data_IF_447081178917
#
_entry.id   IF_447081178917
#
_cell.length_a   1.000
_cell.length_b   1.000
_cell.length_c   1.000
_cell.angle_alpha   90.00
_cell.angle_beta   90.00
_cell.angle_gamma   90.00
#
_symmetry.space_group_name_H-M   'P 1'
#
loop_
_entity.id
_entity.type
_entity.pdbx_description
1 polymer ?
#
# COMPACT_ATOMS: atom_id res chain seq x y z
N UNK A 1 -10.76 9.26 -9.68
CA UNK A 1 -9.60 9.23 -10.50
C UNK A 1 -9.93 7.11 -10.77
N UNK A 2 -10.35 7.10 -12.05
CA UNK A 2 -10.54 5.40 -12.15
C UNK A 2 -9.30 5.08 -11.85
N UNK A 3 -9.48 3.45 -11.54
CA UNK A 3 -8.25 2.92 -11.52
C UNK A 3 -7.07 2.43 -12.70
N UNK A 4 -7.39 2.78 -13.46
CA UNK A 4 -6.50 2.35 -14.84
C UNK A 4 -6.01 3.68 -14.93
N UNK A 5 -6.87 4.96 -14.72
CA UNK A 5 -5.98 6.55 -14.19
C UNK A 5 -4.68 6.53 -13.64
N UNK A 6 -5.34 6.02 -12.19
CA UNK A 6 -4.64 5.37 -11.04
C UNK A 6 -3.07 5.30 -11.26
N UNK A 7 -3.20 3.70 -11.92
CA UNK A 7 -2.24 3.30 -12.69
C UNK A 7 -1.14 3.77 -13.53
N UNK A 8 -1.44 4.34 -14.67
CA UNK A 8 -0.78 5.45 -15.50
C UNK A 8 -0.47 6.36 -14.82
N UNK A 9 -1.05 7.06 -13.68
CA UNK A 9 -0.29 7.86 -13.45
C UNK A 9 0.96 7.59 -12.65
N UNK A 10 0.77 6.26 -11.74
CA UNK A 10 1.90 5.79 -10.91
C UNK A 10 3.35 5.71 -11.94
N UNK A 11 3.12 5.08 -13.53
CA UNK A 11 3.40 5.18 -14.36
C UNK A 11 4.41 5.87 -14.66
N UNK A 12 3.52 6.93 -15.36
CA UNK A 12 4.07 8.65 -15.71
C UNK A 12 4.92 8.90 -14.58
N UNK A 13 4.93 9.15 -12.91
CA UNK A 13 5.35 9.64 -11.78
C UNK A 13 6.82 8.65 -12.14
N UNK A 14 7.05 7.19 -12.55
CA UNK A 14 7.90 6.97 -12.77
C UNK A 14 9.41 7.11 -14.02
N UNK A 15 8.14 7.36 -15.05
CA UNK A 15 9.03 7.60 -16.28
C UNK A 15 9.50 9.17 -16.40
N UNK A 16 9.38 10.08 -15.52
CA UNK A 16 9.68 11.21 -15.17
C UNK A 16 11.50 11.42 -14.93
N UNK A 17 11.92 10.32 -13.84
CA UNK A 17 12.85 9.68 -13.73
C UNK A 17 13.30 8.18 -13.57
N UNK A 18 13.54 7.76 -14.60
CA UNK A 18 13.58 6.22 -14.75
C UNK A 18 14.82 5.37 -14.31
N UNK A 19 15.77 6.40 -13.64
CA UNK A 19 17.08 6.20 -12.87
C UNK A 19 16.82 6.32 -11.55
N UNK A 20 15.95 6.47 -11.15
CA UNK A 20 15.49 6.82 -9.48
C UNK A 20 14.80 5.27 -9.09
N UNK A 21 15.29 5.36 -7.73
CA UNK A 21 14.51 3.93 -7.01
C UNK A 21 13.07 4.60 -6.42
N UNK A 22 12.23 3.73 -6.81
CA UNK A 22 11.08 3.71 -6.39
C UNK A 22 10.51 3.05 -5.06
N UNK A 23 9.72 2.96 -4.20
CA UNK A 23 8.75 2.54 -3.34
C UNK A 23 7.14 2.75 -3.79
N UNK A 24 6.54 1.54 -3.97
CA UNK A 24 5.02 1.17 -4.41
C UNK A 24 4.75 0.93 -3.21
N UNK A 25 3.74 1.31 -2.01
CA UNK A 25 3.21 1.25 -0.66
C UNK A 25 1.44 1.11 -1.37
N UNK A 26 0.80 -0.01 -0.62
CA UNK A 26 -0.37 -0.13 -0.75
C UNK A 26 -0.80 -0.43 0.65
N UNK A 27 -1.57 0.33 1.39
CA UNK A 27 -2.25 0.26 2.53
C UNK A 27 -3.66 0.84 2.97
N UNK A 28 -4.32 -0.16 3.81
CA UNK A 28 -6.30 0.14 4.16
C UNK A 28 -6.16 0.54 5.64
N UNK A 29 -6.77 1.81 5.95
CA UNK A 29 -7.15 2.37 7.61
C UNK A 29 -8.48 2.54 7.71
N UNK A 30 -9.33 1.76 8.74
CA UNK A 30 -10.53 2.26 8.66
C UNK A 30 -11.08 2.90 10.02
N UNK A 31 -12.16 3.50 9.90
CA UNK A 31 -12.69 4.72 11.19
C UNK A 31 -14.34 4.27 10.79
N UNK A 32 -14.16 4.10 12.52
CA UNK A 32 -15.46 3.56 13.01
C UNK A 32 -15.97 2.38 13.38
N UNK A 33 -17.02 2.00 14.27
CA UNK A 33 -17.45 1.16 14.94
C UNK A 33 -18.09 -0.09 14.67
N UNK A 34 -19.26 0.71 13.85
CA UNK A 34 -20.15 -0.41 13.51
C UNK A 34 -20.33 -0.49 12.04
N UNK A 35 -20.62 0.57 11.00
CA UNK A 35 -19.89 1.15 9.74
C UNK A 35 -18.65 1.37 9.76
N UNK A 36 -18.19 0.35 8.75
CA UNK A 36 -16.48 1.04 8.65
C UNK A 36 -16.26 1.64 7.12
N UNK A 37 -15.67 2.85 7.57
CA UNK A 37 -15.49 3.03 6.29
C UNK A 37 -13.84 3.01 6.27
N UNK A 38 -13.70 2.08 5.17
CA UNK A 38 -12.61 1.52 4.81
C UNK A 38 -11.61 2.04 3.81
N UNK A 39 -10.65 2.94 4.04
CA UNK A 39 -10.10 3.96 3.22
C UNK A 39 -8.37 3.25 2.91
N UNK A 40 -8.66 2.56 1.53
CA UNK A 40 -7.77 2.68 0.67
C UNK A 40 -6.78 3.21 0.49
N UNK A 41 -5.37 3.43 0.31
CA UNK A 41 -4.28 4.12 -0.37
C UNK A 41 -3.31 3.20 -1.05
N UNK A 42 -2.97 3.57 -2.22
CA UNK A 42 -1.90 3.63 -3.53
C UNK A 42 -1.01 4.56 -3.23
N UNK A 43 0.13 4.70 -2.75
CA UNK A 43 1.55 5.33 -2.77
C UNK A 43 2.49 5.00 -3.89
N UNK A 44 3.13 5.87 -4.43
CA UNK A 44 4.43 6.05 -4.86
C UNK A 44 5.56 6.91 -4.57
N UNK A 45 6.78 6.35 -3.92
CA UNK A 45 7.65 7.41 -3.54
C UNK A 45 9.04 6.80 -4.34
N UNK A 46 9.82 7.96 -4.95
CA UNK A 46 10.58 8.46 -5.52
C UNK A 46 11.53 8.68 -4.31
N UNK A 47 12.71 7.47 -4.04
CA UNK A 47 13.65 7.41 -3.18
C UNK A 47 14.46 8.95 -2.80
N UNK A 48 14.33 10.01 -2.07
CA UNK A 48 14.85 11.30 -1.58
C UNK A 48 14.30 12.46 -2.69
N UNK A 49 13.08 12.57 -3.18
CA UNK A 49 12.56 13.27 -3.77
C UNK A 49 11.11 13.25 -3.80
N UNK A 50 10.53 12.68 -2.94
CA UNK A 50 8.98 12.79 -2.61
C UNK A 50 8.28 11.89 -3.24
N UNK A 51 7.07 11.89 -2.65
CA UNK A 51 6.02 11.03 -3.37
C UNK A 51 4.42 11.55 -3.82
N UNK A 52 3.38 10.68 -4.43
CA UNK A 52 2.03 10.68 -4.41
C UNK A 52 1.22 9.61 -4.29
N UNK A 53 0.48 9.74 -3.35
CA UNK A 53 -0.36 8.94 -2.89
C UNK A 53 -2.07 9.16 -3.87
N UNK A 54 -2.55 8.19 -3.76
CA UNK A 54 -4.08 7.68 -4.08
C UNK A 54 -4.88 6.93 -3.27
N UNK A 55 -6.08 7.41 -3.10
CA UNK A 55 -6.60 7.23 -2.06
C UNK A 55 -8.27 6.39 -2.26
N UNK A 56 -8.93 5.48 -2.38
CA UNK A 56 -10.62 4.87 -2.17
C UNK A 56 -10.92 4.89 -0.86
N UNK A 57 -12.23 4.63 -0.72
CA UNK A 57 -13.38 4.86 0.36
C UNK A 57 -14.06 3.65 -0.10
N UNK A 58 -14.42 2.09 0.72
CA UNK A 58 -15.52 1.84 0.74
C UNK A 58 -15.95 1.33 1.94
N UNK A 59 -17.27 1.37 2.14
CA UNK A 59 -18.12 0.69 3.18
C UNK A 59 -18.02 -0.83 3.70
N UNK A 60 -17.62 -0.92 4.58
CA UNK A 60 -17.58 -2.44 5.21
C UNK A 60 -18.69 -2.65 6.63
N UNK A 61 -19.49 -3.77 6.75
CA UNK A 61 -20.42 -3.76 7.47
C UNK A 61 -20.13 -5.20 8.68
N UNK A 62 -20.91 -5.16 9.60
CA UNK A 62 -20.55 -6.67 10.27
C UNK A 62 -19.31 -6.97 11.44
N UNK A 63 -18.43 -5.95 11.22
CA UNK A 63 -17.43 -5.78 11.90
C UNK A 63 -17.47 -5.65 13.53
N UNK A 64 -16.87 -5.73 14.86
CA UNK A 64 -18.12 -5.77 15.54
C UNK A 64 -16.62 -5.88 16.98
N UNK A 65 -15.56 -6.14 16.35
CA UNK A 65 -14.34 -6.62 17.19
C UNK A 65 -12.73 -6.13 16.37
N UNK A 66 -11.98 -5.88 17.42
CA UNK A 66 -10.49 -5.20 16.43
C UNK A 66 -9.96 -6.13 16.04
N UNK A 67 -10.02 -7.67 16.11
CA UNK A 67 -9.56 -8.25 15.23
C UNK A 67 -10.24 -8.29 14.10
N UNK A 68 -11.31 -8.19 13.44
CA UNK A 68 -12.28 -8.25 12.53
C UNK A 68 -12.08 -7.01 11.42
N UNK A 69 -11.37 -5.93 12.73
CA UNK A 69 -11.00 -4.66 11.84
C UNK A 69 -10.10 -4.94 11.07
N UNK A 70 -8.96 -5.30 11.72
CA UNK A 70 -7.41 -5.43 11.06
C UNK A 70 -7.52 -6.12 10.03
N UNK A 71 -8.07 -7.40 9.92
CA UNK A 71 -8.23 -8.58 9.41
C UNK A 71 -9.00 -7.54 7.85
N UNK A 72 -9.89 -7.11 8.07
CA UNK A 72 -10.94 -6.33 7.20
C UNK A 72 -9.76 -5.39 6.50
N UNK A 73 -9.02 -4.63 6.93
CA UNK A 73 -7.93 -3.62 6.70
C UNK A 73 -6.75 -4.15 5.79
N UNK A 74 -6.12 -5.02 6.37
CA UNK A 74 -4.91 -6.24 5.99
C UNK A 74 -5.44 -7.14 4.19
N UNK A 75 -6.91 -7.68 4.44
CA UNK A 75 -7.62 -8.03 2.96
C UNK A 75 -7.86 -6.86 2.07
N UNK A 76 -8.46 -5.91 2.32
CA UNK A 76 -8.93 -4.49 1.68
C UNK A 76 -7.41 -4.15 1.06
N UNK A 77 -6.15 -4.33 1.53
CA UNK A 77 -4.83 -4.11 1.12
C UNK A 77 -4.44 -5.42 -0.04
N UNK A 78 -4.69 -6.14 0.64
CA UNK A 78 -4.02 -7.61 -0.03
C UNK A 78 -4.99 -7.52 -1.84
N UNK A 79 -6.89 -7.36 -1.52
CA UNK A 79 -7.46 -7.54 -3.10
C UNK A 79 -6.86 -6.05 -3.65
N UNK A 80 -6.81 -4.92 -3.23
CA UNK A 80 -6.45 -4.14 -3.92
C UNK A 80 -4.73 -4.38 -4.67
N UNK A 81 -3.87 -4.95 -4.11
CA UNK A 81 -2.04 -4.96 -4.45
C UNK A 81 -2.45 -6.31 -5.98
N UNK A 82 -3.51 -7.63 -5.01
CA UNK A 82 -3.60 -8.23 -6.40
C UNK A 82 -4.58 -7.65 -7.62
N UNK A 83 -4.82 -6.60 -7.64
CA UNK A 83 -5.75 -6.51 -8.36
C UNK A 83 -4.76 -5.02 -9.60
N UNK A 84 -3.95 -4.02 -8.21
CA UNK A 84 -3.07 -3.42 -8.72
C UNK A 84 -1.64 -3.88 -9.45
N UNK A 85 -0.74 -4.64 -8.89
CA UNK A 85 0.03 -5.33 -9.09
C UNK A 85 0.90 -5.49 -10.50
N UNK A 86 -0.38 -6.40 -10.66
CA UNK A 86 -0.77 -6.87 -12.39
C UNK A 86 -0.78 -6.32 -13.11
N UNK A 87 -2.23 -5.25 -13.36
CA UNK A 87 -2.28 -3.63 -13.85
C UNK A 87 -1.11 -2.92 -14.11
N UNK A 88 -0.68 -2.51 -13.39
CA UNK A 88 1.11 -1.89 -13.34
C UNK A 88 2.26 -2.46 -13.63
N UNK A 89 2.36 -4.05 -13.78
CA UNK A 89 3.36 -4.19 -14.32
C UNK A 89 3.33 -4.18 -15.75
N UNK A 90 2.22 -4.82 -16.18
CA UNK A 90 1.52 -4.29 -17.88
C UNK A 90 1.81 -3.30 -18.04
N UNK A 91 1.51 -2.33 -17.69
CA UNK A 91 1.27 -0.69 -17.85
C UNK A 91 2.84 -0.07 -17.95
N UNK A 92 3.91 -0.86 -17.03
CA UNK A 92 5.46 -0.44 -17.66
C UNK A 92 5.84 -1.17 -18.79
N UNK A 93 5.15 -2.14 -18.57
CA UNK A 93 5.69 -3.21 -19.75
C UNK A 93 5.44 -2.58 -21.34
N UNK A 94 3.97 -1.98 -21.48
CA UNK A 94 3.71 -1.36 -22.58
C UNK A 94 3.94 -0.21 -22.37
N UNK A 95 4.79 0.11 -21.69
CA UNK A 95 5.55 1.63 -21.76
C UNK A 95 7.13 1.89 -22.41
N UNK A 96 7.78 0.61 -22.37
CA UNK A 96 8.37 0.26 -23.11
C UNK A 96 10.06 0.65 -22.30
N UNK A 97 11.14 -0.05 -23.25
CA UNK A 97 12.24 -0.29 -23.82
C UNK A 97 13.18 0.48 -22.61
N UNK A 98 13.16 1.19 -21.50
CA UNK A 98 14.15 2.09 -20.76
C UNK A 98 14.39 1.13 -19.64
N UNK A 99 14.90 -0.31 -20.02
CA UNK A 99 15.06 -1.10 -18.54
C UNK A 99 13.82 -1.03 -17.71
N UNK A 100 14.19 -2.42 -16.94
CA UNK A 100 13.54 -2.47 -16.01
C UNK A 100 13.79 -1.21 -14.46
N UNK A 101 12.78 -0.10 -14.78
CA UNK A 101 12.60 0.64 -13.93
C UNK A 101 12.53 0.28 -12.10
N UNK A 102 13.65 0.31 -11.63
CA UNK A 102 13.53 -0.56 -10.01
C UNK A 102 12.61 -0.03 -9.23
N UNK A 103 11.86 -1.00 -8.58
CA UNK A 103 10.76 -0.26 -7.26
C UNK A 103 10.70 -1.85 -6.24
N UNK A 104 10.45 -1.64 -5.36
CA UNK A 104 9.84 -1.81 -3.97
C UNK A 104 8.52 -2.30 -3.97
N UNK A 105 7.28 -3.12 -3.94
CA UNK A 105 6.38 -3.62 -3.88
C UNK A 105 5.95 -3.47 -2.00
N UNK A 106 5.20 -2.53 -1.69
CA UNK A 106 5.50 -2.79 -0.22
C UNK A 106 3.78 -3.10 0.03
N UNK A 107 3.51 -3.68 1.32
CA UNK A 107 1.94 -3.58 2.06
C UNK A 107 2.03 -3.67 3.63
N UNK A 108 1.83 -1.75 3.66
CA UNK A 108 1.65 -1.26 4.87
C UNK A 108 0.64 -1.66 5.91
N UNK A 109 0.96 -2.16 7.01
CA UNK A 109 0.26 -2.82 8.18
C UNK A 109 -0.17 -1.49 9.21
N UNK A 110 -1.05 -0.97 9.43
CA UNK A 110 -1.32 0.36 9.92
C UNK A 110 -1.85 -0.47 11.19
N UNK A 111 -1.05 -1.31 12.01
CA UNK A 111 -1.07 -2.01 13.50
C UNK A 111 0.01 -1.70 14.38
N UNK A 112 -0.32 -1.28 15.95
CA UNK A 112 1.25 -1.25 16.71
C UNK A 112 1.16 -3.00 17.76
N UNK A 113 2.27 -3.42 17.56
CA UNK A 113 2.83 -4.95 17.92
C UNK A 113 2.70 -4.60 19.50
N UNK A 114 1.90 -4.19 20.36
CA UNK A 114 1.66 -4.14 21.46
C UNK A 114 0.49 -4.89 22.15
N UNK A 115 0.79 -5.61 23.24
CA UNK A 115 -0.23 -6.49 24.25
C UNK A 115 -1.22 -7.54 23.53
N UNK A 116 -2.39 -7.55 23.04
CA UNK A 116 -3.23 -8.69 22.26
C UNK A 116 -3.26 -8.71 20.89
N UNK A 117 -2.71 -7.16 20.45
CA UNK A 117 -2.35 -7.72 18.92
C UNK A 117 -0.80 -7.98 18.53
N UNK A 118 -0.28 -8.42 19.13
CA UNK A 118 1.13 -8.85 18.78
C UNK A 118 1.18 -10.11 17.96
N UNK A 119 0.01 -11.57 18.66
CA UNK A 119 -0.40 -12.59 17.87
C UNK A 119 -1.39 -12.43 16.73
N UNK A 120 -1.81 -11.15 16.65
CA UNK A 120 -2.70 -10.92 15.42
C UNK A 120 -1.76 -10.38 14.21
N UNK A 121 -0.88 -9.24 14.76
CA UNK A 121 0.53 -8.67 14.00
C UNK A 121 1.15 -9.92 12.99
N UNK A 122 1.63 -11.21 14.31
CA UNK A 122 1.95 -12.45 13.55
C UNK A 122 0.89 -13.11 12.12
N UNK A 123 -0.25 -13.14 12.91
CA UNK A 123 -1.18 -13.90 11.96
C UNK A 123 -1.20 -13.26 10.47
N UNK A 124 -1.44 -11.65 10.69
CA UNK A 124 -1.88 -10.62 9.30
C UNK A 124 -0.22 -10.95 8.41
N UNK A 125 0.73 -10.76 9.58
CA UNK A 125 2.01 -10.35 8.76
C UNK A 125 2.32 -11.97 7.71
N UNK A 126 1.94 -12.93 8.45
CA UNK A 126 1.80 -14.49 7.63
C UNK A 126 0.97 -14.55 6.61
N UNK A 127 -0.47 -14.26 7.07
CA UNK A 127 -0.81 -13.60 5.17
C UNK A 127 -0.38 -12.96 4.48
N UNK A 128 0.01 -11.47 4.55
CA UNK A 128 0.50 -10.49 3.55
C UNK A 128 1.56 -11.55 2.85
N UNK A 129 2.86 -12.44 3.21
CA UNK A 129 3.52 -12.93 3.20
C UNK A 129 3.34 -14.38 1.92
N UNK A 130 2.07 -14.49 2.28
CA UNK A 130 1.28 -15.65 1.87
C UNK A 130 1.13 -15.49 0.41
N UNK A 131 0.78 -14.28 0.11
CA UNK A 131 0.80 -13.85 -1.10
C UNK A 131 1.83 -13.22 -2.07
N UNK A 132 3.16 -13.06 -1.14
CA UNK A 132 4.16 -13.12 -1.91
C UNK A 132 4.41 -11.81 -1.86
N UNK A 133 4.01 -10.72 -0.60
CA UNK A 133 4.09 -8.91 -0.95
C UNK A 133 5.45 -9.05 0.19
N UNK A 134 5.83 -8.15 0.41
CA UNK A 134 6.86 -7.49 1.44
C UNK A 134 5.93 -6.89 2.45
N UNK A 135 6.07 -6.87 3.74
CA UNK A 135 5.05 -6.64 4.36
C UNK A 135 5.96 -5.46 5.74
N UNK A 136 5.47 -4.15 5.68
CA UNK A 136 6.04 -3.29 7.27
C UNK A 136 4.81 -3.02 8.21
N UNK A 137 5.15 -3.23 9.40
CA UNK A 137 4.09 -3.29 10.07
C UNK A 137 4.08 -1.70 10.95
N UNK A 138 3.52 -1.08 11.82
CA UNK A 138 3.80 -0.13 12.79
C UNK A 138 4.92 -0.76 14.00
N UNK A 139 6.03 0.28 13.98
CA UNK A 139 6.38 1.78 13.33
C UNK A 139 6.79 1.64 12.40
N UNK A 140 7.71 0.74 11.93
CA UNK A 140 8.47 0.32 10.69
C UNK A 140 7.48 1.12 9.45
N UNK A 141 6.54 0.88 9.33
CA UNK A 141 5.89 1.51 7.82
C UNK A 141 5.71 3.03 7.91
N UNK A 142 5.40 3.75 9.46
CA UNK A 142 5.03 5.04 9.66
C UNK A 142 6.81 6.08 9.12
N UNK A 143 7.86 4.81 9.70
CA UNK A 143 8.86 5.33 9.70
C UNK A 143 9.26 5.16 7.30
N UNK A 144 9.05 4.31 6.98
CA UNK A 144 8.95 4.46 5.56
C UNK A 144 8.17 5.61 5.23
N UNK A 145 7.15 6.10 5.50
CA UNK A 145 6.37 6.92 5.03
C UNK A 145 6.76 8.08 5.51
N UNK A 146 7.16 8.22 6.93
CA UNK A 146 7.68 9.57 7.57
C UNK A 146 9.30 10.45 6.78
N UNK A 147 9.87 9.20 5.88
CA UNK A 147 11.18 9.73 4.97
C UNK A 147 10.79 10.04 3.87
N UNK A 148 9.76 9.46 3.31
CA UNK A 148 9.10 9.66 2.05
C UNK A 148 8.57 11.14 2.56
N UNK A 149 8.34 11.67 3.15
CA UNK A 149 7.39 12.86 3.51
C UNK A 149 8.55 14.31 3.78
N UNK A 150 9.55 13.92 4.79
CA UNK A 150 10.65 14.54 5.16
C UNK A 150 11.36 15.33 3.87
N UNK A 151 11.30 14.78 2.46
CA UNK A 151 12.05 14.95 1.47
C UNK A 151 11.13 15.40 0.50
N UNK A 152 10.14 15.55 0.92
CA UNK A 152 9.17 16.70 -0.25
C UNK A 152 9.41 18.46 0.43
N UNK A 153 10.09 19.11 -0.12
CA UNK A 153 10.38 20.21 0.16
C UNK A 153 10.45 20.91 -1.28
#
# INVERSE_FOLDING_TARGET
MLFAEVVREVVNFMYAEPRAHYRVMIGSDSNGTSSLDVVSVVAIHRVGHGGRYFWSRHAATGIKTLRQKIYTEVQASLDLATLFLPAFRKALEVRGSAGEVPFDFQIHIDVGNQGETRDLVHEVTGMVRGYGYEVFVKPESAAATTVADRHVR
#
